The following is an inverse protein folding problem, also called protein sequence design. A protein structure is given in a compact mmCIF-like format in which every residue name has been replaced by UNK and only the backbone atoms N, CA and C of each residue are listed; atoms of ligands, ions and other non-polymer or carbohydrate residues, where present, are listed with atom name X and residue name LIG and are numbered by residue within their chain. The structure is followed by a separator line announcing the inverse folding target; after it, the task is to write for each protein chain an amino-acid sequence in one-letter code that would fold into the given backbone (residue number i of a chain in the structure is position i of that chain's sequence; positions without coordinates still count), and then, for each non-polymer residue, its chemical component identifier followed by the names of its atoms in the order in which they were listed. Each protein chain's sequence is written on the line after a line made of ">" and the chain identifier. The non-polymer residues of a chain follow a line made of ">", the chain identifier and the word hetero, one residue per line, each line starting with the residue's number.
data_IF_904644816596
#
_entry.id   IF_904644816596
#
_cell.length_a   1.000
_cell.length_b   1.000
_cell.length_c   1.000
_cell.angle_alpha   90.00
_cell.angle_beta   90.00
_cell.angle_gamma   90.00
#
_symmetry.space_group_name_H-M   'P 1'
#
loop_
_entity.id
_entity.type
_entity.pdbx_description
1 polymer ?
#
# COMPACT_ATOMS: atom_id res chain seq x y z
N UNK A 1 -19.11 -13.99 -22.89
CA UNK A 1 -19.35 -12.94 -21.88
C UNK A 1 -18.62 -13.13 -20.91
N UNK A 2 -18.23 -14.04 -20.24
CA UNK A 2 -17.26 -13.84 -18.99
C UNK A 2 -16.01 -13.47 -19.14
N UNK A 3 -15.65 -13.52 -19.55
CA UNK A 3 -13.54 -12.93 -19.57
C UNK A 3 -13.50 -11.79 -20.00
N UNK A 4 -14.47 -11.13 -21.10
CA UNK A 4 -13.79 -9.73 -21.45
C UNK A 4 -14.13 -8.70 -19.96
N UNK A 5 -15.28 -8.92 -18.91
CA UNK A 5 -15.39 -8.41 -17.83
C UNK A 5 -14.01 -8.83 -16.94
N UNK A 6 -13.97 -9.85 -16.66
CA UNK A 6 -12.77 -10.08 -15.54
C UNK A 6 -10.92 -9.21 -16.03
N UNK A 7 -11.08 -9.39 -17.43
CA UNK A 7 -9.88 -8.76 -17.77
C UNK A 7 -9.41 -7.12 -18.00
N UNK A 8 -11.36 -6.89 -18.11
CA UNK A 8 -11.28 -5.15 -17.66
C UNK A 8 -10.95 -4.74 -16.32
N UNK A 9 -11.08 -5.63 -15.41
CA UNK A 9 -11.04 -4.91 -14.13
C UNK A 9 -9.35 -5.11 -13.43
N UNK A 10 -8.94 -6.01 -14.12
CA UNK A 10 -7.83 -6.78 -13.97
C UNK A 10 -6.58 -5.14 -14.75
N UNK A 11 -7.20 -4.50 -15.44
CA UNK A 11 -6.64 -3.61 -15.76
C UNK A 11 -6.73 -1.83 -15.27
N UNK A 12 -7.94 -2.22 -14.78
CA UNK A 12 -8.21 -0.69 -14.24
C UNK A 12 -7.43 -1.03 -12.75
N UNK A 13 -7.11 -2.20 -12.18
CA UNK A 13 -6.55 -2.25 -10.67
C UNK A 13 -4.81 -1.85 -11.08
N UNK A 14 -4.57 -2.53 -12.43
CA UNK A 14 -2.93 -1.96 -12.60
C UNK A 14 -2.69 -0.95 -12.42
N UNK A 15 -3.57 0.45 -12.79
CA UNK A 15 -3.38 1.58 -13.40
C UNK A 15 -3.10 2.30 -12.06
N UNK A 16 -4.25 1.81 -11.01
CA UNK A 16 -3.89 2.18 -9.33
C UNK A 16 -3.16 1.55 -8.88
N UNK A 17 -2.20 0.79 -9.31
CA UNK A 17 -0.98 -0.26 -8.35
C UNK A 17 -0.30 0.99 -8.22
N UNK A 18 0.42 1.44 -8.74
CA UNK A 18 1.94 1.87 -8.34
C UNK A 18 1.53 3.37 -7.43
N UNK A 19 0.57 3.87 -8.20
CA UNK A 19 -0.48 5.37 -7.14
C UNK A 19 -0.28 4.80 -5.55
N UNK A 20 -0.87 3.57 -5.43
CA UNK A 20 -1.34 2.80 -4.12
C UNK A 20 0.00 2.46 -3.47
N UNK A 21 1.40 2.21 -4.36
CA UNK A 21 2.68 1.74 -3.89
C UNK A 21 2.96 3.46 -3.34
N UNK A 22 3.61 3.97 -3.77
CA UNK A 22 4.15 5.52 -3.65
C UNK A 22 3.58 6.05 -2.51
N UNK A 23 2.14 6.01 -1.99
CA UNK A 23 1.39 6.44 -1.18
C UNK A 23 1.36 5.83 0.14
N UNK A 24 1.56 4.45 0.11
CA UNK A 24 1.90 3.56 1.03
C UNK A 24 3.06 3.82 1.50
N UNK A 25 3.98 4.08 0.57
CA UNK A 25 5.85 4.35 1.10
C UNK A 25 6.02 5.55 1.96
N UNK A 26 5.12 6.64 1.10
CA UNK A 26 5.40 7.58 1.84
C UNK A 26 4.80 8.15 3.12
N UNK A 27 3.45 7.48 3.40
CA UNK A 27 2.76 7.15 4.58
C UNK A 27 3.71 6.40 5.94
N UNK A 28 4.39 5.55 4.97
CA UNK A 28 5.35 4.94 6.38
C UNK A 28 7.03 5.50 6.67
N UNK A 29 7.24 6.53 5.74
CA UNK A 29 8.49 7.09 6.26
C UNK A 29 8.02 8.23 6.71
N UNK A 30 7.13 9.13 6.43
CA UNK A 30 6.41 9.97 7.54
C UNK A 30 6.19 9.20 8.62
N UNK A 31 5.80 7.92 9.38
CA UNK A 31 5.53 7.65 10.35
C UNK A 31 6.62 7.17 10.84
N UNK A 32 7.67 6.47 10.36
CA UNK A 32 9.17 6.26 10.83
C UNK A 32 9.60 7.89 11.05
N UNK A 33 9.60 8.88 10.51
CA UNK A 33 9.98 9.88 10.72
C UNK A 33 9.14 10.81 12.17
N UNK A 34 8.08 10.92 12.21
CA UNK A 34 7.31 10.85 13.42
C UNK A 34 8.10 9.94 14.86
N UNK A 35 8.48 8.54 14.22
CA UNK A 35 8.82 7.68 15.57
C UNK A 35 9.97 8.06 15.97
N UNK A 36 11.28 8.04 14.97
CA UNK A 36 12.47 8.43 15.26
C UNK A 36 12.19 10.52 16.22
N UNK A 37 11.85 10.87 15.64
CA UNK A 37 11.17 12.13 17.08
C UNK A 37 10.99 11.90 18.36
N UNK A 38 9.72 10.89 18.14
CA UNK A 38 9.19 10.34 19.66
C UNK A 38 10.01 9.96 20.10
N UNK A 39 11.00 9.02 19.59
CA UNK A 39 11.99 8.70 20.25
C UNK A 39 13.48 9.32 21.09
N UNK A 40 13.47 10.62 20.36
CA UNK A 40 14.18 11.47 20.95
C UNK A 40 15.73 11.13 19.87
N UNK A 41 15.78 10.51 18.70
CA UNK A 41 16.51 10.08 17.59
C UNK A 41 16.44 10.60 16.38
N UNK A 42 17.65 10.27 15.57
CA UNK A 42 17.05 10.57 14.09
C UNK A 42 17.20 9.52 13.14
N UNK A 43 15.83 9.81 12.06
CA UNK A 43 15.80 8.40 11.02
C UNK A 43 16.99 8.26 10.31
N UNK A 44 17.58 7.34 10.21
CA UNK A 44 18.62 6.99 9.15
C UNK A 44 18.35 6.48 7.45
N UNK A 45 19.61 5.52 7.60
CA UNK A 45 19.19 5.09 5.99
C UNK A 45 17.78 4.03 5.83
N UNK A 46 17.45 3.92 4.91
CA UNK A 46 16.54 2.77 4.67
C UNK A 46 17.55 1.65 4.92
N UNK A 47 16.93 0.90 5.33
CA UNK A 47 17.64 -1.15 5.51
C UNK A 47 16.70 -2.39 4.63
N UNK A 48 15.67 -1.93 4.72
CA UNK A 48 14.84 -2.62 4.09
C UNK A 48 13.43 -2.38 3.80
N UNK A 49 12.83 -2.84 2.44
CA UNK A 49 11.66 -2.49 1.73
C UNK A 49 11.13 -3.67 1.52
N UNK A 50 9.65 -4.22 2.12
CA UNK A 50 9.01 -5.09 0.74
C UNK A 50 8.07 -4.80 0.99
N UNK A 51 7.21 -5.06 -0.01
CA UNK A 51 5.14 -4.84 -0.85
C UNK A 51 5.11 -5.75 -0.35
N UNK A 52 3.87 -6.01 0.33
CA UNK A 52 2.89 -7.29 0.37
C UNK A 52 2.06 -7.22 -1.06
N UNK A 53 0.96 -8.40 -0.77
CA UNK A 53 0.15 -8.61 -1.44
C UNK A 53 -0.58 -7.56 -1.87
N UNK A 54 -1.41 -7.00 -2.98
CA UNK A 54 -2.65 -6.37 -3.51
C UNK A 54 -3.89 -7.57 -3.12
N UNK A 55 -4.72 -6.92 -2.08
CA UNK A 55 -6.14 -7.45 -1.72
C UNK A 55 -7.38 -6.53 -2.04
N UNK A 56 -8.19 -7.50 -2.60
CA UNK A 56 -9.11 -6.91 -3.24
C UNK A 56 -10.18 -7.36 -3.09
N UNK A 57 -11.22 -6.80 -2.18
CA UNK A 57 -12.32 -7.70 -1.31
C UNK A 57 -13.41 -6.77 -1.72
N UNK A 58 -14.99 -7.16 -1.75
CA UNK A 58 -15.71 -6.52 -1.64
C UNK A 58 -15.65 -5.53 -0.64
N UNK A 59 -16.21 -4.11 -1.10
CA UNK A 59 -16.48 -3.40 0.31
C UNK A 59 -17.58 -3.87 1.63
N UNK A 60 -18.67 -4.21 0.94
CA UNK A 60 -19.68 -4.72 1.84
C UNK A 60 -20.62 -5.72 1.10
N UNK A 61 -21.50 -6.67 1.92
CA UNK A 61 -22.21 -7.84 1.48
C UNK A 61 -23.02 -7.26 0.49
N UNK A 62 -23.60 -5.55 0.78
CA UNK A 62 -25.14 -5.09 -0.28
C UNK A 62 -24.59 -4.77 -1.35
N UNK A 63 -23.45 -4.41 -1.95
CA UNK A 63 -22.95 -3.55 -2.93
C UNK A 63 -21.46 -4.72 -3.24
N UNK A 64 -21.48 -5.68 -3.73
CA UNK A 64 -20.71 -6.32 -4.46
C UNK A 64 -19.61 -5.60 -5.43
N UNK A 65 -20.21 -4.58 -6.09
CA UNK A 65 -19.49 -4.39 -7.53
C UNK A 65 -18.36 -3.14 -6.53
N UNK A 66 -18.82 -2.63 -5.23
CA UNK A 66 -17.80 -1.77 -4.96
C UNK A 66 -16.67 -2.86 -4.78
N UNK A 67 -15.29 -1.89 -4.53
CA UNK A 67 -14.53 -3.01 -4.00
C UNK A 67 -13.13 -2.22 -3.42
N UNK A 68 -12.83 -2.92 -2.05
CA UNK A 68 -11.75 -2.79 -1.03
C UNK A 68 -10.57 -2.68 -1.54
N UNK A 69 -9.38 -2.44 -2.45
CA UNK A 69 -8.25 -2.63 -2.47
C UNK A 69 -7.39 -1.95 -1.24
N UNK A 70 -6.28 -3.03 -1.00
CA UNK A 70 -5.43 -2.75 0.02
C UNK A 70 -4.49 -3.36 -0.54
N UNK A 71 -3.17 -2.77 -0.03
CA UNK A 71 -1.97 -2.48 -0.42
C UNK A 71 -0.72 -2.46 1.38
N UNK A 72 -0.11 -3.06 1.58
CA UNK A 72 0.85 -3.17 2.60
C UNK A 72 2.05 -2.87 1.95
N UNK A 73 2.86 -1.83 2.72
CA UNK A 73 4.38 -2.08 2.52
C UNK A 73 5.14 -1.80 3.91
N UNK A 74 6.52 -2.63 3.80
CA UNK A 74 6.86 -2.94 4.67
C UNK A 74 8.35 -2.32 4.94
N UNK A 75 9.01 -1.28 5.29
CA UNK A 75 10.39 -0.02 5.25
C UNK A 75 10.50 -0.50 6.72
N UNK A 76 11.82 -0.65 6.79
CA UNK A 76 12.78 -0.40 8.26
C UNK A 76 13.89 0.26 7.87
N UNK A 77 13.87 1.21 8.70
CA UNK A 77 15.10 1.96 8.70
C UNK A 77 16.10 1.89 9.68
N UNK A 78 17.20 2.40 9.90
CA UNK A 78 18.23 2.77 10.86
C UNK A 78 17.36 4.04 11.63
N UNK A 79 17.86 3.58 12.83
CA UNK A 79 17.91 5.12 13.87
C UNK A 79 19.22 5.58 14.48
N UNK A 80 19.43 6.89 14.67
CA UNK A 80 20.70 7.37 15.35
C UNK A 80 20.90 7.49 16.68
#
# INVERSE_FOLDING_TARGET
>A
MSAKHAEKRQNQLNEVKPGMIEAATKNARIASDQFARDSQTTLGKLRTASQGWFQVENRDGATPERKTVRVVVDVNYEVK
#
